data_IF_562257934875
#
_entry.id   IF_562257934875
#
_cell.length_a   1.000
_cell.length_b   1.000
_cell.length_c   1.000
_cell.angle_alpha   90.00
_cell.angle_beta   90.00
_cell.angle_gamma   90.00
#
_symmetry.space_group_name_H-M   'P 1'
#
loop_
_entity.id
_entity.type
_entity.pdbx_description
1 polymer ?
#
# COMPACT_ATOMS: atom_id res chain seq x y z
N UNK A 1 -8.30 -5.62 7.42
CA UNK A 1 -7.86 -7.08 7.78
C UNK A 1 -8.83 -8.30 6.60
N UNK A 2 -10.45 -7.40 7.84
CA UNK A 2 -11.37 -8.69 7.41
C UNK A 2 -11.75 -8.62 5.80
N UNK A 3 -11.99 -7.62 4.89
CA UNK A 3 -12.30 -7.60 3.56
C UNK A 3 -11.56 -7.80 2.67
N UNK A 4 -9.91 -8.16 2.58
CA UNK A 4 -8.78 -8.84 2.58
C UNK A 4 -8.97 -10.76 2.57
N UNK A 5 -9.77 -10.84 3.56
CA UNK A 5 -9.99 -12.33 3.99
C UNK A 5 -11.24 -12.98 3.49
N UNK A 6 -12.15 -12.13 3.10
CA UNK A 6 -13.31 -11.82 2.52
C UNK A 6 -12.67 -12.10 1.16
N UNK A 7 -12.26 -11.09 0.57
CA UNK A 7 -11.79 -11.10 -0.96
C UNK A 7 -10.71 -12.18 -1.10
N UNK A 8 -9.91 -13.05 -0.38
CA UNK A 8 -8.97 -13.33 -0.86
C UNK A 8 -8.35 -14.17 -2.67
N UNK A 9 -9.75 -14.48 -2.98
CA UNK A 9 -9.84 -15.47 -4.04
C UNK A 9 -9.82 -14.18 -5.28
N UNK A 10 -10.41 -12.97 -5.52
CA UNK A 10 -10.28 -11.49 -6.01
C UNK A 10 -8.88 -11.20 -5.84
N UNK A 11 -8.45 -10.90 -4.54
CA UNK A 11 -6.79 -10.37 -4.72
C UNK A 11 -6.40 -11.55 -5.06
N UNK A 12 -6.15 -12.63 -5.04
CA UNK A 12 -5.11 -13.51 -5.33
C UNK A 12 -4.79 -13.86 -7.11
N UNK A 13 -6.57 -13.64 -7.96
CA UNK A 13 -6.28 -13.62 -9.13
C UNK A 13 -5.81 -12.33 -9.61
N UNK A 14 -5.90 -11.56 -9.06
CA UNK A 14 -5.13 -10.01 -9.54
C UNK A 14 -3.40 -10.42 -9.24
N UNK A 15 -2.79 -10.75 -7.68
CA UNK A 15 -1.46 -11.33 -8.20
C UNK A 15 -1.27 -11.95 -8.86
N UNK A 16 -1.76 -13.05 -9.55
CA UNK A 16 -1.47 -14.02 -10.64
C UNK A 16 -1.79 -13.61 -11.93
N UNK A 17 -2.18 -12.43 -12.33
CA UNK A 17 -2.47 -11.83 -13.14
C UNK A 17 -1.17 -10.71 -13.66
N UNK A 18 -0.94 -10.65 -12.56
CA UNK A 18 0.10 -9.29 -12.56
C UNK A 18 1.87 -9.89 -12.33
N UNK A 19 1.69 -10.80 -12.24
CA UNK A 19 2.61 -12.28 -11.64
C UNK A 19 2.67 -12.79 -13.80
N UNK A 20 1.43 -12.93 -14.29
CA UNK A 20 1.83 -13.05 -15.49
C UNK A 20 2.16 -12.15 -16.70
N UNK A 21 2.34 -10.60 -16.34
CA UNK A 21 2.15 -9.73 -17.38
C UNK A 21 3.53 -9.52 -17.14
N UNK A 22 4.06 -9.58 -15.34
CA UNK A 22 5.92 -9.63 -15.72
C UNK A 22 6.41 -10.63 -16.19
N UNK A 23 5.78 -11.98 -16.42
CA UNK A 23 6.49 -12.91 -17.21
C UNK A 23 6.32 -12.53 -18.72
N UNK A 24 5.54 -12.04 -19.03
CA UNK A 24 5.76 -11.20 -20.58
C UNK A 24 6.42 -10.28 -20.53
N UNK A 25 6.49 -9.44 -20.02
CA UNK A 25 7.53 -8.17 -19.98
C UNK A 25 8.93 -8.66 -19.99
N UNK A 26 9.56 -9.77 -19.66
CA UNK A 26 10.86 -10.41 -20.00
C UNK A 26 10.96 -10.91 -21.19
N UNK A 27 10.26 -10.85 -22.24
CA UNK A 27 10.26 -11.16 -23.06
C UNK A 27 10.30 -10.31 -24.49
N UNK A 28 9.88 -8.74 -24.14
CA UNK A 28 9.59 -7.81 -24.60
C UNK A 28 10.68 -7.11 -25.74
N UNK A 29 11.04 -6.17 -26.47
CA UNK A 29 11.59 -5.93 -26.80
C UNK A 29 12.27 -4.79 -26.18
N UNK A 30 13.30 -4.24 -26.50
CA UNK A 30 14.61 -3.17 -25.33
C UNK A 30 14.08 -1.95 -25.00
N UNK A 31 13.07 -1.33 -25.89
CA UNK A 31 12.16 -0.11 -25.64
C UNK A 31 10.80 0.06 -24.86
N UNK A 32 10.24 -1.08 -24.74
CA UNK A 32 9.55 -1.39 -23.74
C UNK A 32 9.89 -1.88 -22.27
N UNK A 33 10.93 -2.69 -22.29
CA UNK A 33 11.44 -2.88 -21.12
C UNK A 33 12.16 -1.73 -20.14
N UNK A 34 12.71 -0.27 -20.65
CA UNK A 34 12.88 0.65 -20.33
C UNK A 34 11.58 1.72 -19.57
N UNK A 35 10.21 1.24 -20.32
CA UNK A 35 9.40 1.95 -19.31
C UNK A 35 8.83 0.95 -18.57
N UNK A 36 8.93 -0.15 -18.67
CA UNK A 36 8.51 -1.18 -17.59
C UNK A 36 9.70 -0.86 -16.25
N UNK A 37 10.65 -0.47 -16.34
CA UNK A 37 12.14 -1.09 -15.36
C UNK A 37 11.73 0.66 -14.79
N UNK A 38 11.41 1.43 -15.37
CA UNK A 38 10.88 3.07 -14.41
C UNK A 38 9.94 2.54 -13.84
N UNK A 39 8.84 2.26 -14.57
CA UNK A 39 7.82 2.15 -13.62
C UNK A 39 7.65 0.87 -12.38
N UNK A 40 8.22 -0.38 -12.57
CA UNK A 40 8.81 -1.18 -11.63
C UNK A 40 9.48 -0.34 -10.24
N UNK A 41 10.59 0.27 -10.20
CA UNK A 41 11.27 1.22 -9.74
C UNK A 41 10.42 2.35 -8.58
N UNK A 42 9.36 2.95 -9.60
CA UNK A 42 8.43 3.87 -9.13
C UNK A 42 7.46 3.08 -8.16
N UNK A 43 7.15 1.66 -8.37
CA UNK A 43 5.98 1.30 -7.86
C UNK A 43 6.88 0.51 -6.56
N UNK A 44 8.02 0.11 -6.18
CA UNK A 44 8.52 -0.03 -4.86
C UNK A 44 9.03 0.98 -4.35
N UNK A 45 9.15 2.16 -5.15
CA UNK A 45 9.74 3.94 -4.54
C UNK A 45 8.21 4.10 -3.10
N UNK A 46 7.64 4.11 -4.39
CA UNK A 46 6.19 4.94 -3.78
C UNK A 46 4.96 4.15 -3.16
N UNK A 47 4.98 3.09 -3.46
CA UNK A 47 3.72 2.24 -3.00
C UNK A 47 4.29 1.34 -2.09
N UNK A 48 5.69 0.83 -1.55
CA UNK A 48 6.10 -0.01 -0.86
C UNK A 48 6.66 0.86 0.25
N UNK A 49 7.91 1.60 -0.45
CA UNK A 49 9.10 2.13 1.01
C UNK A 49 8.05 3.66 1.18
N UNK A 50 7.70 4.14 0.27
CA UNK A 50 7.36 5.59 0.82
C UNK A 50 6.27 5.59 1.69
N UNK A 51 5.17 4.82 1.14
CA UNK A 51 4.09 4.49 2.08
C UNK A 51 3.98 4.20 3.43
N UNK A 52 4.78 2.74 2.67
CA UNK A 52 5.48 2.27 4.45
C UNK A 52 5.77 3.31 6.00
N UNK A 53 7.19 4.10 5.14
CA UNK A 53 7.45 5.23 6.20
C UNK A 53 6.01 5.96 6.26
N UNK A 54 5.29 6.44 5.96
CA UNK A 54 3.99 7.49 5.85
C UNK A 54 3.51 6.94 7.27
N UNK A 55 3.42 5.40 7.07
CA UNK A 55 1.70 4.82 7.58
C UNK A 55 3.06 5.12 8.76
N UNK A 56 3.77 4.57 9.28
CA UNK A 56 4.90 4.14 10.47
C UNK A 56 5.38 5.31 10.81
N UNK A 57 5.28 6.38 10.41
CA UNK A 57 5.46 7.61 11.13
C UNK A 57 4.17 8.17 11.67
N UNK A 58 3.25 8.21 10.44
CA UNK A 58 1.74 8.60 11.34
C UNK A 58 1.52 8.00 12.63
N UNK A 59 1.30 6.59 12.45
CA UNK A 59 0.87 5.74 13.69
C UNK A 59 1.68 6.07 14.88
N UNK A 60 2.94 6.23 14.60
CA UNK A 60 4.05 6.41 15.76
C UNK A 60 3.81 7.97 16.48
N UNK A 61 3.77 8.72 15.94
CA UNK A 61 3.24 10.63 16.33
C UNK A 61 2.05 9.79 17.68
N UNK A 62 1.29 8.64 17.58
CA UNK A 62 0.66 8.53 18.98
C UNK A 62 1.63 8.69 20.16
N UNK A 63 1.88 7.01 19.90
CA UNK A 63 2.89 6.78 21.11
C UNK A 63 3.99 7.71 21.31
N UNK A 64 4.87 7.96 20.36
CA UNK A 64 5.77 8.99 20.08
C UNK A 64 5.36 10.01 21.24
N UNK A 65 4.43 10.72 20.78
CA UNK A 65 3.97 12.01 21.50
C UNK A 65 3.52 11.64 23.44
N UNK A 66 3.20 10.42 23.71
CA UNK A 66 2.50 9.90 25.24
C UNK A 66 3.76 9.60 25.59
N UNK A 67 4.70 9.29 25.23
CA UNK A 67 6.47 8.91 25.75
C UNK A 67 7.33 10.49 26.03
N UNK A 68 6.90 11.10 24.84
CA UNK A 68 7.70 12.46 25.16
C UNK A 68 6.76 13.41 26.22
N UNK A 69 6.01 13.25 26.16
CA UNK A 69 5.24 13.95 27.09
C UNK A 69 4.90 13.43 28.57
N UNK A 70 5.29 12.60 28.48
CA UNK A 70 4.99 11.84 30.16
C UNK A 70 6.66 11.85 30.58
N UNK A 71 8.11 11.83 29.71
CA UNK A 71 8.69 12.21 30.08
C UNK A 71 9.38 13.25 30.41
N UNK A 72 8.22 14.78 29.77
CA UNK A 72 8.86 15.80 29.95
C UNK A 72 8.32 16.13 31.20
N UNK A 73 6.92 16.08 31.65
CA UNK A 73 6.06 15.61 32.95
C UNK A 73 7.11 14.86 33.85
N UNK A 74 7.54 14.14 33.94
CA UNK A 74 8.22 13.82 35.21
C UNK A 74 9.80 14.84 35.44
N UNK A 75 10.34 14.92 34.26
CA UNK A 75 11.62 16.06 34.22
C UNK A 75 11.20 16.84 34.40
N UNK A 76 10.36 18.26 34.64
CA UNK A 76 9.82 19.79 34.35
C UNK A 76 8.09 19.84 35.70
N UNK A 77 7.61 18.76 35.42
CA UNK A 77 6.46 19.27 36.79
C UNK A 77 6.21 17.90 37.52
N UNK A 78 5.01 18.03 38.19
CA UNK A 78 4.76 16.79 38.77
C UNK A 78 4.54 15.66 37.25
N UNK A 79 5.24 14.22 38.21
CA UNK A 79 5.29 12.87 37.46
C UNK A 79 3.87 12.69 37.38
N UNK A 80 3.38 12.89 36.34
CA UNK A 80 1.86 12.44 35.77
C UNK A 80 1.89 12.02 34.40
N UNK A 81 1.67 10.75 34.22
CA UNK A 81 1.50 9.60 33.15
C UNK A 81 0.51 10.77 31.70
N UNK A 82 0.97 10.62 30.81
CA UNK A 82 -0.47 11.08 29.74
C UNK A 82 -0.81 10.16 29.04
N UNK A 83 -2.00 9.58 28.47
CA UNK A 83 -2.38 9.04 27.74
C UNK A 83 -3.22 9.36 26.91
N UNK A 84 -2.44 9.38 24.74
CA UNK A 84 -3.48 10.07 24.20
C UNK A 84 -4.35 9.60 23.46
N UNK A 85 -4.77 8.18 23.58
CA UNK A 85 -6.11 7.82 23.73
C UNK A 85 -6.64 7.65 24.58
N UNK A 86 -7.77 8.44 25.07
CA UNK A 86 -8.13 8.24 26.31
C UNK A 86 -9.26 6.53 25.65
N UNK A 87 -9.19 5.81 26.56
CA UNK A 87 -10.20 5.14 26.47
C UNK A 87 -10.95 5.23 27.65
N UNK A 88 -12.18 4.79 27.81
CA UNK A 88 -12.99 4.74 29.10
C UNK A 88 -12.97 3.77 29.21
N UNK A 89 -12.58 3.35 30.64
CA UNK A 89 -12.89 1.62 31.21
C UNK A 89 -14.43 1.38 31.75
N UNK A 90 -14.47 0.80 31.30
CA UNK A 90 -16.26 0.59 32.13
C UNK A 90 -16.10 0.18 33.23
N UNK A 91 -16.69 0.90 33.93
CA UNK A 91 -17.02 0.54 35.63
C UNK A 91 -15.96 0.96 36.44
N UNK A 92 -14.60 1.83 35.97
CA UNK A 92 -13.59 2.34 36.73
C UNK A 92 -13.84 3.90 36.85
N UNK A 93 -12.79 4.05 38.04
CA UNK A 93 -12.89 5.73 38.04
C UNK A 93 -11.88 6.34 37.04
N UNK A 94 -12.12 7.37 36.89
CA UNK A 94 -11.76 7.72 35.48
C UNK A 94 -10.02 8.52 35.91
N UNK A 95 -9.63 8.49 37.13
CA UNK A 95 -8.50 9.05 37.63
C UNK A 95 -7.60 7.40 37.76
N UNK A 96 -8.05 6.44 37.80
CA UNK A 96 -7.57 5.20 38.32
C UNK A 96 -6.88 4.43 36.82
N UNK A 97 -7.10 4.93 35.86
CA UNK A 97 -6.91 4.74 34.27
C UNK A 97 -5.24 5.21 34.11
N UNK A 98 -4.63 6.19 35.39
CA UNK A 98 -3.41 7.01 35.05
C UNK A 98 -2.50 5.90 36.21
N UNK A 99 -3.02 5.10 36.93
CA UNK A 99 -2.64 4.49 38.02
C UNK A 99 -1.47 3.63 37.51
N UNK A 100 -0.45 3.43 37.79
CA UNK A 100 0.10 1.98 37.95
C UNK A 100 -0.70 0.88 38.69
N UNK A 101 -0.71 -0.26 37.82
CA UNK A 101 -0.74 -0.99 36.53
C UNK A 101 -1.29 -0.48 35.39
N UNK A 102 -2.34 -0.11 35.65
CA UNK A 102 -3.21 -0.39 34.35
C UNK A 102 -3.06 0.72 33.62
N UNK A 103 -1.80 1.69 33.64
CA UNK A 103 -1.38 2.55 32.41
C UNK A 103 -0.37 1.82 31.52
N UNK A 104 0.18 0.98 31.98
CA UNK A 104 1.32 -0.03 31.61
C UNK A 104 0.44 -0.99 30.35
N UNK A 105 0.01 -1.38 30.99
CA UNK A 105 -1.20 -2.20 30.15
C UNK A 105 -2.30 -1.86 29.11
N UNK A 106 -2.66 -0.53 29.38
CA UNK A 106 -2.88 0.24 28.74
C UNK A 106 -1.93 0.44 27.03
N UNK A 107 -1.33 0.77 27.47
CA UNK A 107 -0.08 1.33 26.91
C UNK A 107 0.66 0.41 25.92
N UNK A 108 0.78 -0.44 26.16
CA UNK A 108 1.37 -1.81 25.55
C UNK A 108 -0.11 -2.72 24.65
N UNK A 109 -1.10 -2.75 24.88
CA UNK A 109 -2.16 -2.71 24.22
C UNK A 109 -2.54 -1.70 23.28
N UNK A 110 -2.13 -0.48 23.25
CA UNK A 110 -2.42 0.52 22.40
C UNK A 110 -1.61 0.38 21.45
N UNK A 111 0.35 -0.35 21.93
CA UNK A 111 1.27 0.12 20.65
C UNK A 111 0.93 -1.42 19.94
N UNK A 112 0.21 -2.65 20.59
CA UNK A 112 0.00 -3.70 19.64
C UNK A 112 -1.08 -3.68 19.51
N UNK A 113 -2.32 -3.09 19.03
CA UNK A 113 -2.91 -2.19 18.40
C UNK A 113 -2.53 -1.59 16.99
N UNK A 114 -1.53 -0.10 17.85
CA UNK A 114 -0.80 0.16 16.76
C UNK A 114 -0.19 -0.72 15.48
N UNK A 115 0.27 -1.46 16.29
CA UNK A 115 1.73 -2.67 15.06
C UNK A 115 0.03 -3.50 14.37
N UNK A 116 -0.54 -3.46 14.50
CA UNK A 116 -2.00 -3.95 13.75
C UNK A 116 -2.42 -3.37 12.46
N UNK A 117 -2.68 -1.91 12.95
CA UNK A 117 -2.94 -0.51 12.10
C UNK A 117 -1.72 -0.53 10.85
N UNK A 118 -0.73 -0.67 11.42
CA UNK A 118 0.22 -0.35 10.43
C UNK A 118 0.38 -1.97 9.55
N UNK A 119 0.46 -3.01 9.80
CA UNK A 119 0.08 -3.77 9.11
C UNK A 119 -1.02 -3.91 7.95
N UNK A 120 -2.46 -3.60 8.42
CA UNK A 120 -3.53 -3.43 7.98
C UNK A 120 -3.54 -2.63 6.87
N UNK A 121 -2.25 -1.24 7.52
CA UNK A 121 -2.70 0.01 6.13
C UNK A 121 -2.13 -0.58 5.48
N UNK A 122 -0.19 -0.96 5.23
CA UNK A 122 1.05 -1.03 4.80
C UNK A 122 -0.06 -2.16 3.77
N UNK A 123 -0.91 -3.23 4.37
CA UNK A 123 -0.89 -4.30 3.33
C UNK A 123 -1.80 -4.32 2.40
N UNK A 124 -3.17 -3.44 2.88
CA UNK A 124 -3.84 -3.25 1.81
C UNK A 124 -3.75 -1.91 0.72
N UNK A 125 -3.65 -0.88 1.66
CA UNK A 125 -3.63 0.51 0.92
C UNK A 125 -2.11 0.62 -0.17
N UNK A 126 -1.26 -0.10 0.32
CA UNK A 126 -0.04 -0.81 -0.27
C UNK A 126 -0.11 -1.87 -1.66
N UNK A 127 -1.28 -2.55 -1.17
CA UNK A 127 -1.54 -3.27 -2.56
C UNK A 127 -2.31 -3.00 -3.38
N UNK A 128 -3.58 -1.91 -2.72
CA UNK A 128 -4.34 -1.34 -3.75
C UNK A 128 -3.29 -0.07 -4.75
N UNK A 129 -2.75 0.43 -4.12
CA UNK A 129 -1.01 1.49 -4.93
C UNK A 129 -0.69 0.42 -5.98
N UNK A 130 -0.05 -0.56 -5.19
CA UNK A 130 0.93 -1.59 -6.47
C UNK A 130 -0.39 -1.68 -7.53
N UNK A 131 -1.94 -2.19 -7.54
CA UNK A 131 -2.52 -2.88 -8.58
C UNK A 131 -2.76 -1.03 -9.55
N UNK A 132 -2.95 -0.60 -8.99
CA UNK A 132 -3.39 0.81 -9.81
C UNK A 132 -2.00 1.41 -10.25
N UNK A 133 -1.06 1.22 -10.30
CA UNK A 133 0.44 1.76 -11.06
C UNK A 133 0.81 0.66 -11.63
N UNK A 134 -0.04 -0.32 -11.63
CA UNK A 134 0.45 -1.13 -12.63
C UNK A 134 -0.66 -1.81 -13.95
N UNK A 135 -2.06 -1.16 -13.88
CA UNK A 135 -2.89 -1.01 -14.53
C UNK A 135 -2.63 0.20 -15.05
N UNK A 136 -1.70 1.60 -14.51
CA UNK A 136 -1.03 2.37 -15.26
C UNK A 136 -0.06 1.84 -16.38
N UNK A 137 0.99 1.00 -15.96
CA UNK A 137 1.95 0.39 -16.23
C UNK A 137 1.74 0.02 -17.97
N UNK A 138 0.46 -0.92 -17.80
CA UNK A 138 -0.16 -1.67 -18.82
C UNK A 138 -1.24 -1.04 -19.68
N UNK A 139 -1.83 0.07 -19.24
CA UNK A 139 -1.79 1.49 -20.49
C UNK A 139 -1.11 1.81 -20.78
N UNK A 140 -0.21 2.53 -20.55
CA UNK A 140 0.84 3.13 -21.21
C UNK A 140 1.69 2.14 -22.41
N UNK A 141 1.60 0.69 -22.20
CA UNK A 141 2.31 -0.15 -23.35
C UNK A 141 1.18 -0.26 -24.04
N UNK A 142 -0.11 -0.27 -23.74
CA UNK A 142 -0.85 -0.15 -25.04
C UNK A 142 -0.80 0.40 -25.82
N UNK A 143 -0.79 2.06 -25.15
CA UNK A 143 -0.70 3.29 -25.82
C UNK A 143 0.47 3.13 -26.94
N UNK A 144 1.91 2.97 -26.17
CA UNK A 144 2.73 2.55 -27.30
C UNK A 144 2.80 1.82 -28.18
N UNK A 145 2.05 0.50 -28.02
CA UNK A 145 2.07 -0.54 -28.89
C UNK A 145 1.12 -0.42 -30.21
N UNK A 146 -0.19 0.87 -29.71
CA UNK A 146 -1.14 1.25 -30.63
C UNK A 146 -0.49 1.95 -31.67
N UNK A 147 0.49 3.11 -31.04
CA UNK A 147 1.26 4.33 -31.87
C UNK A 147 2.47 3.28 -32.46
N UNK A 148 3.19 2.23 -32.18
CA UNK A 148 3.87 1.63 -33.34
C UNK A 148 3.14 1.30 -34.05
N UNK A 149 1.86 0.03 -33.68
CA UNK A 149 1.05 -0.04 -35.10
C UNK A 149 0.65 0.63 -35.80
N UNK A 150 0.27 2.48 -35.44
CA UNK A 150 -0.31 3.07 -36.40
C UNK A 150 1.20 3.61 -37.05
N UNK A 151 2.36 3.71 -37.08
CA UNK A 151 3.31 4.03 -37.33
C UNK A 151 3.93 3.13 -39.05
N UNK A 152 3.31 1.87 -38.83
CA UNK A 152 3.36 1.42 -39.80
C UNK A 152 3.36 1.47 -41.47
N UNK A 153 3.91 1.33 -42.56
CA UNK A 153 3.79 2.00 -43.57
C UNK A 153 2.96 0.66 -44.52
N UNK A 154 2.49 -0.56 -44.07
CA UNK A 154 1.56 -0.88 -44.67
C UNK A 154 0.36 -1.22 -43.72
N UNK A 155 -0.75 -1.21 -44.89
CA UNK A 155 -2.03 -1.08 -44.06
C UNK A 155 -2.38 -2.50 -43.37
N UNK A 156 -1.83 -3.63 -43.84
CA UNK A 156 -2.49 -5.24 -44.04
C UNK A 156 -1.91 -5.07 -42.08
N UNK A 157 -0.42 -4.63 -42.12
CA UNK A 157 0.58 -5.02 -40.89
C UNK A 157 0.06 -4.29 -39.63
N UNK A 158 0.15 -2.65 -40.12
CA UNK A 158 -0.81 -2.08 -38.80
C UNK A 158 -2.29 -2.39 -38.44
N UNK A 159 -3.19 -3.19 -39.47
CA UNK A 159 -4.35 -3.23 -38.99
C UNK A 159 -4.34 -4.63 -37.99
N UNK A 160 -3.26 -5.93 -38.59
CA UNK A 160 -2.90 -6.98 -37.62
C UNK A 160 -2.51 -6.69 -36.28
N UNK A 161 -1.23 -5.95 -36.10
CA UNK A 161 -1.13 -5.26 -34.74
C UNK A 161 -2.04 -4.76 -34.13
N UNK A 162 -2.73 -3.96 -34.72
CA UNK A 162 -4.22 -3.47 -33.89
C UNK A 162 -4.78 -4.27 -33.28
N UNK A 163 -5.13 -5.18 -34.33
CA UNK A 163 -6.02 -6.48 -34.15
C UNK A 163 -5.60 -7.13 -32.60
N UNK A 164 -4.09 -7.22 -32.49
CA UNK A 164 -3.73 -7.82 -31.63
C UNK A 164 -3.28 -7.26 -30.34
N UNK A 165 -3.21 -5.53 -30.34
CA UNK A 165 -3.67 -5.32 -29.29
C UNK A 165 -5.00 -5.09 -28.56
N UNK A 166 -5.70 -4.80 -29.48
CA UNK A 166 -7.54 -5.08 -29.38
C UNK A 166 -7.65 -6.83 -28.71
N UNK A 167 -7.45 -7.66 -28.85
CA UNK A 167 -7.54 -8.94 -28.12
C UNK A 167 -6.92 -9.03 -27.27
N UNK A 168 -5.47 -8.37 -27.08
CA UNK A 168 -4.89 -8.38 -25.13
C UNK A 168 -5.84 -7.71 -24.26
N UNK A 169 -6.33 -6.61 -24.75
CA UNK A 169 -7.08 -5.54 -23.83
C UNK A 169 -8.53 -6.66 -23.65
N UNK A 170 -9.05 -7.19 -24.50
CA UNK A 170 -10.41 -8.07 -24.41
C UNK A 170 -10.47 -9.31 -23.96
N UNK A 171 -8.86 -9.57 -23.43
CA UNK A 171 -8.86 -10.78 -22.50
C UNK A 171 -8.79 -10.10 -21.22
N UNK A 172 -7.83 -8.54 -21.26
CA UNK A 172 -7.91 -8.70 -19.56
C UNK A 172 -9.48 -7.79 -18.84
N UNK A 173 -10.34 -7.43 -20.01
CA UNK A 173 -11.77 -6.97 -19.43
C UNK A 173 -12.59 -8.66 -18.96
N UNK A 174 -12.35 -9.39 -19.29
CA UNK A 174 -13.01 -10.43 -19.11
C UNK A 174 -12.45 -11.41 -17.78
#
# INVERSE_FOLDING_TARGET
MFIMLYKTETAKALMDEIDKDYQKFCKLPKHYTKIIDIRIADNIFYSEKCWVLTVVTCTMVFPGTAVVSTMYNCLFSDCHKVMIHHVEIPYTEPETSYQSPVYELMFIYMLYVCALFIITFVGLDGFFGLCVNHACLKMELYCKAVEEALGGDDEVLMRNALVEVIREQNRTAR
#
